data_IF_598462016536
#
_entry.id   IF_598462016536
#
_cell.length_a   1.000
_cell.length_b   1.000
_cell.length_c   1.000
_cell.angle_alpha   90.00
_cell.angle_beta   90.00
_cell.angle_gamma   90.00
#
_symmetry.space_group_name_H-M   'P 1'
#
loop_
_entity.id
_entity.type
_entity.pdbx_description
1 polymer ?
#
# COMPACT_ATOMS: atom_id res chain seq x y z
N UNK A 1 2.87 -23.39 1.43
CA UNK A 1 2.44 -23.42 -0.03
C UNK A 1 1.39 -22.70 -0.61
N UNK A 2 0.94 -23.87 -0.06
CA UNK A 2 -0.69 -22.98 -0.25
C UNK A 2 -1.25 -21.17 -0.31
N UNK A 3 -0.72 -21.01 0.67
CA UNK A 3 -1.10 -19.28 1.44
C UNK A 3 0.19 -18.37 -0.13
N UNK A 4 1.37 -19.01 -0.37
CA UNK A 4 1.84 -18.75 -1.08
C UNK A 4 1.31 -18.31 -2.60
N UNK A 5 0.59 -19.41 -3.06
CA UNK A 5 -0.12 -18.92 -4.22
C UNK A 5 -1.54 -18.96 -3.94
N UNK A 6 -2.51 -18.99 -3.26
CA UNK A 6 -3.31 -19.04 -2.96
C UNK A 6 -4.32 -17.84 -2.53
N UNK A 7 -3.12 -16.61 -1.90
CA UNK A 7 -3.66 -15.36 -1.75
C UNK A 7 -3.55 -14.77 -2.85
N UNK A 8 -2.06 -14.89 -3.92
CA UNK A 8 -2.36 -14.03 -4.97
C UNK A 8 -3.02 -14.06 -6.00
N UNK A 9 -3.95 -15.66 -5.95
CA UNK A 9 -4.95 -16.05 -7.19
C UNK A 9 -5.81 -15.66 -6.67
N UNK A 10 -6.44 -15.33 -5.65
CA UNK A 10 -7.69 -14.96 -5.23
C UNK A 10 -7.83 -13.78 -5.03
N UNK A 11 -6.88 -13.11 -4.73
CA UNK A 11 -6.52 -11.42 -4.56
C UNK A 11 -6.51 -10.77 -5.89
N UNK A 12 -5.94 -11.53 -6.93
CA UNK A 12 -5.16 -10.63 -8.42
C UNK A 12 -6.46 -11.29 -9.26
N UNK A 13 -6.92 -12.87 -9.35
CA UNK A 13 -7.75 -13.83 -10.52
C UNK A 13 -9.51 -13.46 -10.22
N UNK A 14 -9.57 -13.16 -8.91
CA UNK A 14 -11.14 -13.58 -8.53
C UNK A 14 -11.22 -11.66 -8.01
N UNK A 15 -10.80 -11.38 -7.11
CA UNK A 15 -11.02 -10.12 -6.03
C UNK A 15 -10.93 -8.44 -7.24
N UNK A 16 -9.97 -8.83 -7.73
CA UNK A 16 -9.96 -7.48 -8.54
C UNK A 16 -10.92 -7.62 -10.25
N UNK A 17 -10.51 -8.66 -10.70
CA UNK A 17 -11.56 -8.39 -11.82
C UNK A 17 -12.98 -8.24 -11.31
N UNK A 18 -13.44 -8.72 -9.97
CA UNK A 18 -15.29 -8.64 -9.16
C UNK A 18 -15.10 -7.12 -9.68
N UNK A 19 -13.78 -6.79 -8.64
CA UNK A 19 -14.01 -4.84 -8.18
C UNK A 19 -14.34 -4.23 -9.47
N UNK A 20 -13.73 -4.35 -10.64
CA UNK A 20 -13.86 -3.97 -11.65
C UNK A 20 -14.79 -4.12 -12.36
N UNK A 21 -15.62 -5.14 -12.17
CA UNK A 21 -16.97 -5.47 -13.03
C UNK A 21 -18.17 -4.47 -12.34
N UNK A 22 -18.40 -4.66 -10.91
CA UNK A 22 -18.97 -4.27 -9.97
C UNK A 22 -18.96 -2.83 -9.86
N UNK A 23 -17.64 -2.31 -9.94
CA UNK A 23 -17.39 -0.54 -10.15
C UNK A 23 -18.12 -0.44 -11.28
N UNK A 24 -17.58 -1.03 -12.57
CA UNK A 24 -18.66 -0.44 -14.24
C UNK A 24 -19.93 -0.80 -13.92
N UNK A 25 -20.37 -1.79 -12.90
CA UNK A 25 -22.13 -1.70 -12.77
C UNK A 25 -22.93 -1.04 -12.33
N UNK A 26 -21.76 0.04 -11.50
CA UNK A 26 -22.32 1.20 -10.71
C UNK A 26 -22.84 0.21 -9.14
N UNK A 27 -22.36 -1.10 -9.08
CA UNK A 27 -22.86 -1.64 -7.81
C UNK A 27 -21.81 -1.35 -6.56
N UNK A 28 -21.69 -0.11 -5.90
CA UNK A 28 -20.70 0.55 -5.09
C UNK A 28 -19.76 -0.32 -4.33
N UNK A 29 -21.15 -0.72 -3.38
CA UNK A 29 -20.86 -1.66 -2.16
C UNK A 29 -19.99 -2.66 -2.27
N UNK A 30 -20.63 -3.49 -3.40
CA UNK A 30 -20.23 -4.70 -3.82
C UNK A 30 -18.52 -4.84 -4.27
N UNK A 31 -18.70 -3.38 -5.25
CA UNK A 31 -16.81 -3.17 -5.75
C UNK A 31 -16.15 -2.56 -4.28
N UNK A 32 -16.65 -2.05 -3.39
CA UNK A 32 -15.92 -1.97 -2.06
C UNK A 32 -15.62 -2.86 -1.24
N UNK A 33 -16.40 -3.85 -1.38
CA UNK A 33 -16.89 -5.27 -0.87
C UNK A 33 -15.54 -6.25 -1.17
N UNK A 34 -15.44 -6.11 -2.61
CA UNK A 34 -14.39 -7.07 -3.61
C UNK A 34 -12.99 -6.20 -3.26
N UNK A 35 -12.73 -5.09 -3.34
CA UNK A 35 -11.77 -4.17 -3.06
C UNK A 35 -11.19 -4.73 -1.76
N UNK A 36 -11.94 -4.30 -0.53
CA UNK A 36 -11.12 -4.57 0.50
C UNK A 36 -11.35 -6.56 0.43
N UNK A 37 -11.52 -7.37 -0.07
CA UNK A 37 -11.63 -8.98 0.40
C UNK A 37 -10.05 -8.89 -0.22
N UNK A 38 -9.84 -8.41 -1.32
CA UNK A 38 -8.38 -8.44 -2.30
C UNK A 38 -7.55 -8.04 -0.95
N UNK A 39 -7.44 -7.05 -0.12
CA UNK A 39 -6.35 -6.44 0.58
C UNK A 39 -6.40 -7.50 2.15
N UNK A 40 -7.24 -8.29 2.15
CA UNK A 40 -7.36 -9.29 3.19
C UNK A 40 -7.17 -10.48 2.62
N UNK A 41 -6.88 -10.47 1.62
CA UNK A 41 -6.35 -11.82 1.08
C UNK A 41 -4.36 -12.05 1.57
N UNK A 42 -4.02 -10.79 1.45
CA UNK A 42 -2.74 -10.29 1.89
C UNK A 42 -2.25 -11.05 3.57
N UNK A 43 -3.89 -9.83 4.59
CA UNK A 43 -3.89 -10.30 5.96
C UNK A 43 -3.74 -12.20 6.15
N UNK A 44 -4.23 -12.81 5.48
CA UNK A 44 -4.14 -13.86 5.85
C UNK A 44 -2.91 -14.62 6.31
N UNK A 45 -1.82 -14.64 5.37
CA UNK A 45 -0.51 -15.17 5.49
C UNK A 45 -0.21 -14.53 6.80
N UNK A 46 0.00 -12.76 7.04
CA UNK A 46 0.49 -12.08 7.81
C UNK A 46 0.16 -13.07 9.39
N UNK A 47 -1.12 -13.23 9.39
CA UNK A 47 -2.01 -13.62 10.26
C UNK A 47 -1.45 -14.89 11.27
N UNK A 48 -1.32 -15.86 9.72
CA UNK A 48 -1.03 -17.16 10.51
C UNK A 48 0.79 -17.13 10.97
N UNK A 49 1.59 -16.07 10.19
CA UNK A 49 2.77 -16.00 10.35
C UNK A 49 2.86 -15.69 12.36
N UNK A 50 1.74 -14.26 12.56
CA UNK A 50 1.68 -13.46 13.69
C UNK A 50 1.45 -14.62 14.70
N UNK A 51 0.45 -15.56 14.51
CA UNK A 51 0.08 -16.64 15.49
C UNK A 51 1.03 -17.79 15.71
N UNK A 52 1.76 -17.98 14.47
CA UNK A 52 2.86 -19.41 14.59
C UNK A 52 4.38 -19.15 14.54
N UNK A 53 4.73 -17.98 13.89
CA UNK A 53 6.14 -17.83 13.68
C UNK A 53 6.35 -16.55 14.77
N UNK A 54 6.07 -15.18 14.47
CA UNK A 54 6.46 -13.78 14.92
C UNK A 54 5.34 -13.30 15.23
N UNK A 55 5.41 -12.94 16.64
CA UNK A 55 4.35 -11.94 17.07
C UNK A 55 4.01 -10.50 16.56
N UNK A 56 5.51 -9.87 15.83
CA UNK A 56 5.36 -8.79 15.55
C UNK A 56 4.85 -8.61 14.33
N UNK A 57 4.24 -9.83 13.40
CA UNK A 57 3.69 -9.47 12.37
C UNK A 57 2.29 -9.44 13.01
N UNK A 58 1.96 -8.94 14.17
CA UNK A 58 0.74 -8.58 14.46
C UNK A 58 0.59 -7.12 14.09
N UNK A 59 1.43 -6.31 14.08
CA UNK A 59 1.49 -4.95 13.37
C UNK A 59 1.07 -4.57 11.76
N UNK A 60 1.72 -5.93 11.07
CA UNK A 60 1.60 -6.08 9.59
C UNK A 60 0.28 -6.45 9.74
N UNK A 61 -0.49 -7.26 10.54
CA UNK A 61 -1.70 -7.41 10.36
C UNK A 61 -2.91 -6.35 10.36
N UNK A 62 -1.88 -5.56 11.52
CA UNK A 62 -2.67 -4.43 11.61
C UNK A 62 -2.85 -3.50 10.87
N UNK A 63 -1.90 -3.22 9.89
CA UNK A 63 -1.63 -2.66 8.90
C UNK A 63 -2.35 -2.65 7.83
N UNK A 64 -2.26 -4.22 7.53
CA UNK A 64 -3.75 -4.50 6.33
C UNK A 64 -4.61 -4.23 6.64
N UNK A 65 -5.37 -4.58 8.12
CA UNK A 65 -6.74 -4.60 8.80
C UNK A 65 -6.66 -3.06 8.19
N UNK A 66 -6.36 -1.77 8.45
CA UNK A 66 -6.78 -0.64 8.17
C UNK A 66 -6.84 -0.45 6.98
N UNK A 67 -5.94 -0.66 6.03
CA UNK A 67 -6.03 -0.33 4.54
C UNK A 67 -7.08 -1.37 4.37
N UNK A 68 -7.91 -2.56 4.23
CA UNK A 68 -8.45 -3.49 4.13
C UNK A 68 -9.71 -1.91 4.19
N UNK A 69 -9.86 -1.62 5.62
CA UNK A 69 -10.99 -0.69 6.38
C UNK A 69 -11.24 0.04 4.92
N UNK A 70 -10.15 1.03 5.32
CA UNK A 70 -9.85 2.41 4.04
C UNK A 70 -9.98 1.82 2.38
N UNK A 71 -9.89 1.18 1.87
CA UNK A 71 -10.08 0.31 0.67
C UNK A 71 -11.96 0.46 0.49
N UNK A 72 -12.65 -0.09 1.62
CA UNK A 72 -14.16 0.50 1.41
C UNK A 72 -14.31 1.76 1.95
N UNK A 73 -13.95 2.48 2.46
CA UNK A 73 -14.01 3.93 2.72
C UNK A 73 -13.89 4.88 1.88
N UNK A 74 -12.79 4.46 1.48
CA UNK A 74 -12.41 5.81 -0.17
C UNK A 74 -13.61 5.75 -0.62
N UNK A 75 -14.01 5.24 -1.29
CA UNK A 75 -15.48 5.24 -2.04
C UNK A 75 -16.81 6.12 -1.57
N UNK A 76 -16.19 6.57 -0.12
CA UNK A 76 -17.81 7.07 0.39
C UNK A 76 -17.49 8.64 0.89
N UNK A 77 -16.31 8.35 1.36
CA UNK A 77 -15.56 9.30 2.27
C UNK A 77 -13.93 9.28 1.63
N UNK A 78 -13.22 10.45 1.11
CA UNK A 78 -12.03 10.31 0.95
C UNK A 78 -11.42 10.79 1.76
N UNK A 79 -11.58 11.28 2.98
CA UNK A 79 -10.70 12.13 4.10
C UNK A 79 -10.78 11.06 4.70
N UNK A 80 -11.79 10.16 5.07
CA UNK A 80 -11.77 8.86 6.31
C UNK A 80 -11.35 8.10 5.94
N UNK A 81 -11.00 7.41 4.67
CA UNK A 81 -10.33 6.39 4.09
C UNK A 81 -8.85 6.78 3.98
N UNK A 82 -8.54 8.22 3.83
CA UNK A 82 -7.15 8.47 3.12
C UNK A 82 -6.74 8.49 5.21
N UNK A 83 -7.45 8.87 6.01
CA UNK A 83 -6.84 8.73 7.05
C UNK A 83 -6.97 7.24 7.91
N UNK A 84 -7.49 6.10 7.13
CA UNK A 84 -7.17 4.73 7.64
C UNK A 84 -6.02 4.24 6.74
N UNK A 85 -5.69 4.66 5.46
CA UNK A 85 -4.71 4.51 4.84
C UNK A 85 -3.13 4.70 5.98
N UNK A 86 -2.93 5.96 6.16
CA UNK A 86 -2.20 7.09 6.98
C UNK A 86 -1.86 6.34 8.55
N UNK A 87 -2.80 5.43 9.06
CA UNK A 87 -3.21 4.65 9.69
C UNK A 87 -2.66 3.35 9.85
N UNK A 88 -2.47 2.25 8.80
CA UNK A 88 -1.80 1.29 7.83
C UNK A 88 -0.06 1.72 7.95
N UNK A 89 -0.24 2.81 7.21
CA UNK A 89 1.12 3.03 7.16
C UNK A 89 1.95 3.39 7.96
N UNK A 90 1.29 4.37 9.07
CA UNK A 90 2.19 4.21 10.43
C UNK A 90 2.58 2.82 10.95
N UNK A 91 1.35 1.68 11.38
CA UNK A 91 1.78 0.40 11.26
C UNK A 91 3.18 0.06 10.38
N UNK A 92 2.84 0.24 9.60
CA UNK A 92 4.04 -0.75 8.42
C UNK A 92 5.21 0.46 8.68
N UNK A 93 5.36 1.48 8.84
CA UNK A 93 6.51 2.35 9.45
C UNK A 93 7.10 1.07 10.37
N UNK A 94 6.44 0.96 11.95
CA UNK A 94 6.58 0.58 13.02
C UNK A 94 7.18 -1.00 12.58
N UNK A 95 5.97 -1.59 11.86
CA UNK A 95 6.45 -2.95 11.66
C UNK A 95 8.34 -2.94 10.79
N UNK A 96 8.17 -2.52 10.09
CA UNK A 96 9.57 -2.56 8.80
C UNK A 96 11.01 -2.02 10.54
N UNK A 97 10.57 -1.27 10.97
CA UNK A 97 11.46 -0.33 11.85
C UNK A 97 12.02 -1.70 13.18
N UNK A 98 11.17 -2.38 13.58
CA UNK A 98 11.13 -3.56 14.23
C UNK A 98 11.92 -4.82 13.63
N UNK A 99 11.77 -5.02 12.49
CA UNK A 99 12.78 -6.11 11.51
C UNK A 99 13.75 -5.34 11.51
N UNK A 100 13.89 -4.43 10.82
CA UNK A 100 15.10 -3.80 10.21
C UNK A 100 15.64 -2.63 10.86
N UNK A 101 17.33 -2.77 11.45
CA UNK A 101 17.43 -1.51 11.94
C UNK A 101 17.72 -0.37 10.86
N UNK A 102 17.39 1.32 11.35
CA UNK A 102 17.80 2.02 10.22
C UNK A 102 19.50 2.47 9.80
N UNK A 103 19.69 2.14 8.55
CA UNK A 103 20.80 2.12 7.51
C UNK A 103 21.00 3.28 6.67
N UNK A 104 22.41 3.38 5.81
CA UNK A 104 22.60 4.67 4.74
C UNK A 104 21.26 4.41 3.77
N UNK A 105 21.06 3.38 3.71
CA UNK A 105 19.94 3.25 2.43
C UNK A 105 18.81 3.67 3.04
N UNK A 106 18.26 3.88 3.88
CA UNK A 106 16.97 4.19 4.18
C UNK A 106 16.92 6.22 4.31
N UNK A 107 18.20 6.11 4.74
CA UNK A 107 18.45 8.00 4.47
C UNK A 107 18.43 7.83 3.04
N UNK A 108 19.25 7.41 2.28
CA UNK A 108 18.82 7.79 0.73
C UNK A 108 17.86 7.56 0.09
N UNK A 109 17.24 6.92 0.64
CA UNK A 109 15.80 6.40 -0.18
C UNK A 109 14.90 7.68 0.54
N UNK A 110 15.04 7.71 1.83
CA UNK A 110 14.33 9.46 2.03
C UNK A 110 14.43 10.17 1.75
N UNK A 111 15.42 10.87 1.37
CA UNK A 111 15.61 12.45 1.00
C UNK A 111 15.34 12.27 -0.95
N UNK A 112 15.83 10.76 -1.33
CA UNK A 112 15.05 10.82 -2.92
C UNK A 112 13.93 10.82 -2.74
N UNK A 113 12.88 9.94 -2.31
CA UNK A 113 11.62 10.21 -2.12
C UNK A 113 10.76 11.72 -2.04
N UNK A 114 11.65 12.04 -0.80
CA UNK A 114 11.14 13.31 -0.39
C UNK A 114 11.47 14.81 -1.47
N UNK A 115 12.81 14.52 -2.07
CA UNK A 115 12.86 15.13 -3.27
C UNK A 115 11.86 14.90 -4.59
N UNK A 116 11.51 13.50 -4.58
CA UNK A 116 10.13 13.84 -5.45
C UNK A 116 9.01 14.37 -5.12
N UNK A 117 8.67 14.26 -3.55
CA UNK A 117 7.51 14.67 -3.33
C UNK A 117 7.89 16.39 -3.62
N UNK A 118 8.54 16.79 -2.76
CA UNK A 118 8.15 18.39 -3.03
C UNK A 118 8.17 19.02 -4.74
N UNK A 119 9.39 18.24 -5.70
CA UNK A 119 9.14 18.37 -6.75
C UNK A 119 7.81 18.03 -7.65
N UNK A 120 6.69 16.82 -7.11
CA UNK A 120 5.90 17.05 -7.43
C UNK A 120 4.37 18.01 -6.84
N UNK A 121 4.60 18.28 -5.67
CA UNK A 121 3.81 19.27 -5.34
C UNK A 121 4.42 20.87 -5.37
N UNK A 122 5.67 21.01 -5.97
CA UNK A 122 5.74 22.12 -6.38
C UNK A 122 5.13 22.38 -8.08
N UNK A 123 5.29 21.61 -8.93
CA UNK A 123 4.59 21.29 -10.17
C UNK A 123 3.03 21.29 -10.13
N UNK A 124 2.74 20.80 -9.21
CA UNK A 124 1.02 20.46 -9.21
C UNK A 124 0.51 21.47 -8.47
N UNK A 125 1.36 22.65 -7.61
CA UNK A 125 0.14 23.24 -6.76
C UNK A 125 -0.72 23.86 -6.91
N UNK A 126 -1.31 24.65 -7.58
CA UNK A 126 -2.44 25.04 -8.22
C UNK A 126 -3.42 24.29 -8.58
N UNK A 127 -3.11 23.33 -9.44
CA UNK A 127 -3.78 22.05 -9.56
C UNK A 127 -4.50 21.52 -8.11
N UNK A 128 -3.43 21.27 -7.22
CA UNK A 128 -3.86 20.52 -5.78
C UNK A 128 -5.05 21.74 -5.07
N UNK A 129 -4.54 22.73 -5.31
CA UNK A 129 -4.77 23.80 -4.56
C UNK A 129 -5.56 24.06 -3.17
N UNK A 130 -6.21 23.80 -2.06
CA UNK A 130 -7.03 23.59 -1.29
C UNK A 130 -6.27 21.82 -0.78
N UNK A 131 -6.01 21.35 -1.12
CA UNK A 131 -5.57 19.88 -0.61
C UNK A 131 -4.07 19.91 -0.71
N UNK A 132 -3.60 21.08 -0.99
CA UNK A 132 -2.32 20.63 -0.68
C UNK A 132 -1.57 20.09 0.60
N UNK A 133 -2.54 20.84 1.70
CA UNK A 133 -1.86 20.11 3.34
C UNK A 133 -2.35 19.17 3.05
N UNK A 134 -3.17 18.44 2.86
CA UNK A 134 -3.19 17.10 2.85
C UNK A 134 -2.43 15.84 2.21
N UNK A 135 -2.39 16.44 0.62
CA UNK A 135 -1.72 15.53 0.00
C UNK A 135 -0.15 15.59 0.28
N UNK A 136 0.18 17.38 1.16
CA UNK A 136 2.07 16.81 1.48
C UNK A 136 2.00 15.75 2.46
N UNK A 137 1.14 16.16 3.78
CA UNK A 137 0.82 15.05 5.26
C UNK A 137 0.80 13.64 4.19
N UNK A 138 0.21 13.13 3.73
CA UNK A 138 -0.35 12.16 2.92
C UNK A 138 0.85 11.10 2.29
N UNK A 139 1.74 11.93 1.35
CA UNK A 139 2.64 12.13 0.67
C UNK A 139 4.37 12.33 1.17
N UNK A 140 4.10 12.52 2.13
CA UNK A 140 5.38 13.02 3.45
C UNK A 140 5.24 10.96 4.36
N UNK A 141 4.41 10.69 4.89
CA UNK A 141 4.06 9.61 5.65
C UNK A 141 3.80 8.75 4.62
N UNK A 142 3.70 8.73 3.26
CA UNK A 142 3.83 7.35 2.41
C UNK A 142 5.49 7.24 1.76
N UNK A 143 6.03 8.43 1.84
CA UNK A 143 7.28 8.81 1.28
C UNK A 143 8.70 7.69 2.67
N UNK A 144 8.27 8.58 3.66
CA UNK A 144 8.53 7.44 4.87
C UNK A 144 8.68 6.03 5.20
N UNK A 145 7.30 5.36 4.80
CA UNK A 145 6.91 4.14 4.85
C UNK A 145 7.93 3.67 3.54
N UNK A 146 7.79 3.94 2.52
CA UNK A 146 8.66 3.32 1.24
C UNK A 146 9.73 3.29 1.41
N UNK A 147 10.62 4.38 2.29
CA UNK A 147 11.63 4.62 2.46
C UNK A 147 12.22 3.28 3.65
N UNK A 148 11.47 3.51 4.74
CA UNK A 148 11.64 2.38 5.71
C UNK A 148 11.42 0.79 4.76
N UNK A 149 11.22 0.05 3.70
CA UNK A 149 9.84 -0.71 3.09
C UNK A 149 12.00 -0.88 2.56
N UNK A 150 12.32 0.01 1.21
CA UNK A 150 12.98 0.12 0.51
C UNK A 150 14.51 -0.15 1.34
N UNK A 151 14.98 0.61 2.21
CA UNK A 151 16.05 0.15 2.69
C UNK A 151 15.84 -0.95 3.53
N UNK A 152 14.85 -2.06 3.96
CA UNK A 152 15.11 -3.42 4.51
C UNK A 152 15.50 -4.41 3.57
N UNK A 153 16.14 -3.57 2.07
CA UNK A 153 16.68 -4.56 0.94
C UNK A 153 18.57 -4.61 1.39
N UNK A 154 18.67 -3.55 2.31
CA UNK A 154 20.36 -3.43 3.07
C UNK A 154 20.06 -4.70 3.95
N UNK A 155 19.88 -5.44 4.33
CA UNK A 155 19.56 -7.04 4.98
C UNK A 155 19.99 -8.15 4.59
N UNK A 156 19.58 -8.42 2.73
CA UNK A 156 19.89 -9.05 2.03
C UNK A 156 19.35 -10.68 2.23
N UNK A 157 18.26 -10.29 3.11
CA UNK A 157 17.43 -11.07 3.55
C UNK A 157 16.04 -11.17 2.49
N UNK A 158 15.21 -12.99 2.23
CA UNK A 158 14.08 -12.53 1.31
C UNK A 158 12.82 -11.92 1.58
N UNK A 159 12.57 -12.00 3.41
CA UNK A 159 12.09 -11.00 4.02
C UNK A 159 12.10 -9.46 3.56
N UNK A 160 12.90 -8.98 3.94
CA UNK A 160 13.77 -7.71 3.47
C UNK A 160 13.66 -7.14 1.97
N UNK A 161 13.96 -8.50 0.54
CA UNK A 161 13.53 -7.75 -0.68
C UNK A 161 12.19 -8.22 -0.90
N UNK A 162 11.45 -8.85 -0.51
CA UNK A 162 9.92 -8.82 -0.18
C UNK A 162 9.01 -7.29 0.06
N UNK A 163 9.47 -6.71 1.38
CA UNK A 163 9.15 -5.53 1.86
C UNK A 163 9.51 -4.47 0.88
N UNK A 164 10.86 -4.38 0.51
CA UNK A 164 11.89 -3.29 -0.34
C UNK A 164 10.72 -3.47 -1.63
N UNK A 165 10.48 -4.51 -2.81
CA UNK A 165 9.66 -4.46 -3.70
C UNK A 165 8.30 -4.33 -3.76
N UNK A 166 7.56 -4.38 -2.53
CA UNK A 166 5.73 -4.04 -1.85
C UNK A 166 6.21 -2.61 -1.48
N UNK A 167 7.15 -2.13 -0.95
CA UNK A 167 7.34 -0.31 -0.52
C UNK A 167 7.56 -0.05 -1.63
N UNK A 168 8.17 -0.09 -3.04
CA UNK A 168 8.39 0.53 -4.17
C UNK A 168 7.16 0.67 -4.76
N UNK A 169 6.64 -0.24 -4.75
CA UNK A 169 5.15 -1.02 -5.99
C UNK A 169 4.29 0.01 -5.03
N UNK A 170 4.08 -0.05 -3.76
CA UNK A 170 2.98 1.05 -3.28
C UNK A 170 3.09 2.38 -3.52
N UNK A 171 4.56 3.24 -3.47
CA UNK A 171 4.71 4.07 -3.59
C UNK A 171 4.45 4.87 -4.96
N UNK A 172 4.75 3.52 -6.22
CA UNK A 172 4.53 4.16 -7.06
C UNK A 172 2.84 4.02 -7.85
N UNK A 173 2.28 3.54 -7.06
CA UNK A 173 0.48 2.85 -7.23
C UNK A 173 0.15 4.05 -6.65
N UNK A 174 0.52 4.51 -5.55
CA UNK A 174 -0.22 5.85 -4.63
C UNK A 174 0.01 6.86 -5.77
N UNK A 175 1.73 7.17 -6.32
CA UNK A 175 1.71 8.26 -7.11
C UNK A 175 1.30 8.62 -8.22
N UNK A 176 0.83 7.18 -9.38
CA UNK A 176 -0.38 7.31 -10.16
C UNK A 176 -1.71 7.92 -10.04
N UNK A 177 -2.22 7.01 -8.34
CA UNK A 177 -3.32 7.45 -7.90
C UNK A 177 -3.54 8.97 -7.99
N UNK A 178 -2.18 9.61 -7.34
CA UNK A 178 -2.13 11.56 -7.02
C UNK A 178 -2.70 11.84 -8.51
N UNK A 179 -1.74 11.42 -9.41
CA UNK A 179 -1.16 11.88 -11.11
C UNK A 179 -3.19 11.77 -11.31
N UNK A 180 -3.57 10.61 -11.10
CA UNK A 180 -4.91 10.56 -11.99
C UNK A 180 -5.90 11.51 -11.08
N UNK A 181 -5.73 11.54 -9.79
CA UNK A 181 -6.80 12.95 -9.03
C UNK A 181 -6.60 14.07 -9.89
N UNK A 182 -5.33 14.60 -10.74
CA UNK A 182 -5.53 15.69 -10.88
C UNK A 182 -5.35 15.97 -12.36
N UNK A 183 -5.43 14.80 -13.19
CA UNK A 183 -5.46 14.29 -14.74
C UNK A 183 -6.26 13.52 -15.12
N UNK A 184 -6.97 13.57 -16.19
CA UNK A 184 -7.83 12.45 -16.80
C UNK A 184 -6.88 11.37 -17.39
N UNK A 185 -7.20 10.55 -17.03
CA UNK A 185 -6.25 8.97 -17.37
C UNK A 185 -7.16 8.24 -18.04
N UNK A 186 -6.75 7.38 -17.88
CA UNK A 186 -7.96 6.35 -19.45
C UNK A 186 -7.86 5.43 -18.45
N UNK A 187 -8.67 4.47 -18.98
CA UNK A 187 -9.30 3.06 -17.57
C UNK A 187 -8.05 2.33 -17.64
N UNK A 188 -7.04 2.18 -18.30
CA UNK A 188 -5.99 1.25 -18.01
C UNK A 188 -5.04 1.29 -16.76
N UNK A 189 -5.40 2.86 -16.60
CA UNK A 189 -4.44 3.51 -14.92
C UNK A 189 -4.78 2.91 -14.34
N UNK A 190 -6.17 2.37 -14.03
CA UNK A 190 -6.92 2.28 -12.70
C UNK A 190 -6.50 0.41 -13.00
N UNK A 191 -6.15 -0.45 -13.62
CA UNK A 191 -4.90 -1.69 -13.42
C UNK A 191 -3.90 -1.59 -12.99
N UNK A 192 -3.36 -0.76 -13.38
CA UNK A 192 -1.76 -0.79 -12.99
C UNK A 192 -1.81 -0.04 -12.11
N UNK A 193 -2.66 0.66 -11.27
CA UNK A 193 -3.01 0.89 -9.49
C UNK A 193 -3.04 -0.24 -8.90
N UNK A 194 -4.49 -0.84 -9.13
CA UNK A 194 -4.99 -1.87 -8.57
C UNK A 194 -3.92 -2.88 -8.51
N UNK A 195 -3.11 -3.42 -9.33
CA UNK A 195 -2.07 -4.57 -9.67
C UNK A 195 -0.88 -4.11 -8.80
N UNK A 196 -0.19 -3.08 -8.76
CA UNK A 196 0.42 -2.23 -8.12
C UNK A 196 0.25 -2.37 -6.88
N UNK A 197 -0.77 -2.15 -6.03
CA UNK A 197 -1.36 -1.84 -4.73
C UNK A 197 -1.27 -3.61 -4.61
N UNK A 198 -2.39 -4.08 -4.97
CA UNK A 198 -2.33 -5.34 -4.26
C UNK A 198 -1.11 -6.24 -4.35
N UNK A 199 0.00 -6.20 -5.34
CA UNK A 199 1.32 -7.15 -5.20
C UNK A 199 1.94 -6.74 -4.05
N UNK A 200 2.08 -5.19 -3.83
CA UNK A 200 2.64 -4.81 -2.49
C UNK A 200 2.04 -5.39 -1.40
N UNK A 201 0.43 -5.01 -1.15
CA UNK A 201 0.38 -5.65 0.22
C UNK A 201 0.64 -7.12 0.05
N UNK A 202 0.22 -8.07 -1.14
CA UNK A 202 0.42 -8.96 -0.85
C UNK A 202 1.99 -9.46 -0.41
N UNK A 203 2.52 -8.47 -0.99
CA UNK A 203 4.28 -9.23 -0.56
C UNK A 203 4.78 -8.72 0.71
N UNK A 204 3.71 -7.79 1.38
CA UNK A 204 4.18 -7.24 3.02
C UNK A 204 3.74 -8.31 3.28
N UNK A 205 2.27 -8.82 3.44
CA UNK A 205 1.97 -10.63 3.96
C UNK A 205 2.56 -11.19 4.11
N UNK A 206 2.99 -11.89 2.78
CA UNK A 206 4.00 -12.99 2.61
C UNK A 206 5.31 -13.03 3.21
N UNK A 207 6.20 -11.45 3.48
CA UNK A 207 7.22 -11.22 4.43
C UNK A 207 7.21 -11.91 5.64
N UNK A 208 5.82 -11.99 6.11
CA UNK A 208 5.85 -12.64 7.57
C UNK A 208 6.19 -13.77 7.37
N UNK A 209 5.93 -14.53 6.28
CA UNK A 209 6.08 -16.39 6.03
C UNK A 209 7.62 -16.44 5.88
N UNK A 210 8.51 -15.46 5.58
CA UNK A 210 9.91 -15.69 4.89
C UNK A 210 10.84 -14.80 5.96
#
# INVERSE_FOLDING_TARGET
MILYIGAPVLCLLVCLPLYMYYKRSLRLHLACLYKSTGTLCALIPALVAAIRLDPRCYICVAALGFHALADYLLEFNTYLGAGFFLAGHVCYIAFFLQLFPLSAVHMVCLIGLFAILAFVLYKNRKGIGKQLLPVTVYGGILSIMASCAIGSMSAFSLQGILIAIGGALFFVSDSILLHRALYPAGKSVSWIILITYYTAQLLFGLSCLA
#
